data_IF_487612021924
#
_entry.id   IF_487612021924
#
_cell.length_a   1.000
_cell.length_b   1.000
_cell.length_c   1.000
_cell.angle_alpha   90.00
_cell.angle_beta   90.00
_cell.angle_gamma   90.00
#
_symmetry.space_group_name_H-M   'P 1'
#
loop_
_entity.id
_entity.type
_entity.pdbx_description
1 polymer ?
#
# COMPACT_ATOMS: atom_id res chain seq x y z
N UNK A 1 9.67 -34.69 17.94
CA UNK A 1 9.52 -33.58 17.25
C UNK A 1 8.77 -33.15 16.03
N UNK A 2 7.75 -33.94 15.44
CA UNK A 2 6.73 -33.27 14.35
C UNK A 2 5.63 -33.37 15.01
N UNK A 3 5.50 -33.73 15.93
CA UNK A 3 3.77 -32.77 16.55
C UNK A 3 4.14 -31.93 17.18
N UNK A 4 5.26 -31.33 17.45
CA UNK A 4 5.41 -29.58 17.74
C UNK A 4 5.20 -28.86 16.28
N UNK A 5 5.69 -29.18 15.45
CA UNK A 5 6.06 -28.78 14.34
C UNK A 5 4.73 -28.91 13.52
N UNK A 6 3.79 -29.97 13.92
CA UNK A 6 2.24 -29.42 13.58
C UNK A 6 1.49 -28.37 13.76
N UNK A 7 1.82 -28.58 15.73
CA UNK A 7 1.68 -27.42 16.10
C UNK A 7 1.40 -25.87 15.81
N UNK A 8 2.82 -25.77 15.59
CA UNK A 8 2.94 -24.60 15.18
C UNK A 8 2.72 -24.24 13.62
N UNK A 9 2.67 -25.07 12.92
CA UNK A 9 1.97 -24.78 11.56
C UNK A 9 0.16 -24.63 11.19
N UNK A 10 -0.44 -25.30 12.25
CA UNK A 10 -1.57 -24.61 12.64
C UNK A 10 -1.45 -22.73 13.50
N UNK A 11 -0.83 -22.89 14.23
CA UNK A 11 -1.37 -21.96 15.15
C UNK A 11 -0.75 -20.62 14.15
N UNK A 12 0.37 -20.58 13.94
CA UNK A 12 0.35 -19.31 12.48
C UNK A 12 -0.46 -19.21 10.93
N UNK A 13 -1.22 -20.07 11.44
CA UNK A 13 -2.49 -19.96 10.38
C UNK A 13 -2.02 -20.73 8.62
N UNK A 14 -1.60 -21.43 8.71
CA UNK A 14 -1.12 -22.19 8.03
C UNK A 14 -1.86 -23.36 7.33
N UNK A 15 -2.37 -23.71 8.23
CA UNK A 15 -3.19 -24.95 8.89
C UNK A 15 -4.81 -24.96 8.75
N UNK A 16 -5.23 -25.94 8.73
CA UNK A 16 -7.31 -25.78 8.79
C UNK A 16 -7.17 -24.65 10.26
N UNK A 17 -8.61 -24.22 10.11
CA UNK A 17 -8.42 -22.59 11.10
C UNK A 17 -9.28 -23.34 12.36
N UNK A 18 -8.19 -23.21 13.79
CA UNK A 18 -8.58 -23.42 14.64
C UNK A 18 -8.85 -21.73 15.37
N UNK A 19 -9.71 -21.77 16.43
CA UNK A 19 -9.56 -20.71 17.25
C UNK A 19 -8.50 -19.70 17.94
N UNK A 20 -7.31 -21.08 18.08
CA UNK A 20 -6.15 -20.42 18.45
C UNK A 20 -5.32 -20.03 17.22
N UNK A 21 -5.44 -20.27 15.87
CA UNK A 21 -4.48 -19.88 14.92
C UNK A 21 -5.18 -18.31 14.60
N UNK A 22 -6.20 -17.85 14.75
CA UNK A 22 -7.15 -17.08 14.84
C UNK A 22 -6.16 -15.53 16.14
N UNK A 23 -6.11 -16.27 17.02
CA UNK A 23 -5.53 -15.26 18.44
C UNK A 23 -4.01 -15.05 17.96
N UNK A 24 -3.18 -15.91 17.10
CA UNK A 24 -1.89 -15.87 16.98
C UNK A 24 -1.84 -15.06 15.97
N UNK A 25 -2.48 -15.16 14.74
CA UNK A 25 -2.71 -14.40 13.44
C UNK A 25 -2.93 -12.56 14.11
N UNK A 26 -3.96 -12.51 15.29
CA UNK A 26 -4.70 -10.83 15.52
C UNK A 26 -3.62 -10.80 16.14
N UNK A 27 -2.52 -11.46 17.13
CA UNK A 27 -1.89 -10.86 17.96
C UNK A 27 -0.40 -10.56 16.79
N UNK A 28 -0.46 -10.78 15.99
CA UNK A 28 1.23 -10.78 14.72
C UNK A 28 0.73 -9.48 14.15
N UNK A 29 -0.61 -9.21 14.00
CA UNK A 29 -1.40 -8.01 12.96
C UNK A 29 -1.34 -6.68 13.96
N UNK A 30 -1.62 -7.24 15.45
CA UNK A 30 -1.32 -5.85 16.41
C UNK A 30 0.05 -5.25 17.08
N UNK A 31 0.90 -6.52 16.37
CA UNK A 31 2.48 -6.15 16.53
C UNK A 31 2.86 -5.59 15.48
N UNK A 32 2.13 -5.78 14.28
CA UNK A 32 2.76 -4.91 12.98
C UNK A 32 1.89 -3.52 13.09
N UNK A 33 0.81 -3.58 13.40
CA UNK A 33 0.51 -1.90 13.76
C UNK A 33 1.40 -1.62 14.43
N UNK A 34 1.64 -1.71 15.88
CA UNK A 34 2.34 -1.34 16.93
C UNK A 34 3.90 -0.86 16.43
N UNK A 35 4.50 -1.68 15.73
CA UNK A 35 6.04 -1.81 15.17
C UNK A 35 5.67 0.35 14.02
N UNK A 36 4.57 -0.15 13.67
CA UNK A 36 4.10 0.81 12.39
C UNK A 36 3.90 2.38 12.77
N UNK A 37 3.80 2.09 14.36
CA UNK A 37 3.15 3.59 15.33
C UNK A 37 4.41 3.48 15.83
N UNK A 38 5.21 2.97 16.36
CA UNK A 38 6.76 3.63 16.91
C UNK A 38 7.63 4.08 15.78
N UNK A 39 7.89 3.19 14.42
CA UNK A 39 8.45 3.99 13.79
C UNK A 39 7.90 4.71 13.37
N UNK A 40 6.67 5.67 13.30
CA UNK A 40 6.26 6.79 13.12
C UNK A 40 6.74 7.79 14.13
N UNK A 41 6.98 7.28 15.54
CA UNK A 41 7.03 8.30 16.64
C UNK A 41 8.60 8.47 16.68
N UNK A 42 9.10 7.70 16.09
CA UNK A 42 10.75 7.58 16.26
C UNK A 42 11.37 8.58 15.17
N UNK A 43 10.66 8.88 14.22
CA UNK A 43 10.58 10.52 13.36
C UNK A 43 10.32 12.20 13.82
N UNK A 44 9.38 11.75 15.00
CA UNK A 44 9.70 12.79 15.44
C UNK A 44 10.49 13.49 16.26
N UNK A 45 11.16 14.25 16.16
CA UNK A 45 12.21 15.31 17.18
C UNK A 45 11.86 15.22 18.33
N UNK A 46 10.62 15.65 19.04
CA UNK A 46 9.96 15.65 20.23
C UNK A 46 10.19 14.70 20.89
N UNK A 47 9.13 13.57 20.30
CA UNK A 47 9.63 12.35 21.30
C UNK A 47 10.80 11.75 21.00
N UNK A 48 11.55 11.89 20.04
CA UNK A 48 12.69 11.23 19.55
C UNK A 48 13.89 11.65 20.88
N UNK A 49 13.93 13.17 21.26
CA UNK A 49 14.69 13.01 21.90
C UNK A 49 15.22 13.21 23.42
N UNK A 50 14.12 13.20 24.32
CA UNK A 50 14.13 12.70 25.16
C UNK A 50 14.23 10.73 25.74
N UNK A 51 13.16 10.37 24.32
CA UNK A 51 13.00 9.08 24.75
C UNK A 51 13.67 7.77 23.75
N UNK A 52 14.57 8.37 23.39
CA UNK A 52 15.71 7.44 22.20
C UNK A 52 15.95 6.44 23.00
N UNK A 53 16.43 6.13 24.09
CA UNK A 53 16.70 4.46 24.59
C UNK A 53 15.61 3.72 24.14
N UNK A 54 14.39 4.14 25.23
CA UNK A 54 12.81 3.20 25.49
C UNK A 54 12.94 3.32 23.61
N UNK A 55 12.69 4.19 23.02
CA UNK A 55 12.47 3.51 21.22
C UNK A 55 13.18 2.98 20.28
N UNK A 56 14.55 2.90 20.70
CA UNK A 56 15.42 1.77 20.55
C UNK A 56 14.72 0.46 20.78
N UNK A 57 15.06 0.57 22.69
CA UNK A 57 14.59 -1.25 23.01
C UNK A 57 13.73 -1.47 22.53
N UNK A 58 12.50 -0.47 22.47
CA UNK A 58 11.07 -1.13 21.88
C UNK A 58 11.12 -1.73 20.60
N UNK A 59 11.91 -0.83 19.65
CA UNK A 59 11.64 -1.42 18.21
C UNK A 59 13.24 -2.92 18.14
N UNK A 60 13.47 -3.10 19.14
CA UNK A 60 14.88 -3.74 19.17
C UNK A 60 13.72 -5.18 19.57
N UNK A 61 12.59 -5.41 20.71
CA UNK A 61 12.23 -6.44 21.33
C UNK A 61 11.18 -6.59 19.78
N UNK A 62 11.03 -5.64 19.32
CA UNK A 62 9.75 -5.76 18.25
C UNK A 62 10.45 -6.60 16.86
N UNK A 63 11.29 -6.94 16.88
CA UNK A 63 12.85 -7.16 15.88
C UNK A 63 12.95 -8.54 16.07
N UNK A 64 13.01 -8.38 17.23
CA UNK A 64 13.18 -9.61 17.84
C UNK A 64 12.17 -10.93 17.72
N UNK A 65 11.20 -10.42 17.99
CA UNK A 65 9.75 -11.22 17.78
C UNK A 65 9.55 -11.28 16.36
N UNK A 66 9.64 -10.60 15.54
CA UNK A 66 9.38 -10.52 14.12
C UNK A 66 10.57 -11.44 13.38
N UNK A 67 11.54 -11.86 14.33
CA UNK A 67 13.10 -12.67 14.12
C UNK A 67 12.28 -13.95 13.92
N UNK A 68 12.17 -14.47 15.31
CA UNK A 68 11.68 -15.45 15.96
C UNK A 68 9.96 -15.92 14.91
N UNK A 69 9.63 -15.30 14.91
CA UNK A 69 8.21 -15.76 13.99
C UNK A 69 8.94 -16.23 12.70
N UNK A 70 9.52 -15.22 12.04
CA UNK A 70 10.14 -15.74 10.47
C UNK A 70 11.23 -16.86 10.49
N UNK A 71 11.89 -17.35 11.83
CA UNK A 71 12.44 -18.83 11.73
C UNK A 71 11.96 -19.98 12.29
N UNK A 72 10.53 -19.36 12.72
CA UNK A 72 9.31 -20.70 13.12
C UNK A 72 8.92 -20.98 11.80
N UNK A 73 8.45 -19.74 10.85
CA UNK A 73 7.86 -20.02 9.05
C UNK A 73 9.03 -20.73 8.28
N UNK A 74 10.02 -20.47 8.54
CA UNK A 74 11.39 -21.23 8.29
C UNK A 74 11.43 -22.50 8.23
N UNK A 75 10.56 -23.01 9.68
CA UNK A 75 11.24 -24.22 9.78
C UNK A 75 9.88 -24.96 10.19
N UNK A 76 8.70 -24.51 9.85
CA UNK A 76 7.35 -25.33 8.96
C UNK A 76 7.45 -25.09 7.47
N UNK A 77 8.26 -23.98 6.43
CA UNK A 77 8.11 -24.02 5.20
C UNK A 77 7.88 -25.70 4.67
N UNK A 78 8.97 -26.56 4.76
CA UNK A 78 8.66 -27.85 4.21
C UNK A 78 7.43 -28.65 4.59
N UNK A 79 6.55 -27.94 5.67
CA UNK A 79 5.45 -29.08 5.71
C UNK A 79 4.02 -28.35 4.94
N UNK A 80 3.90 -27.29 4.38
CA UNK A 80 2.89 -26.63 3.21
C UNK A 80 2.68 -27.23 2.02
N UNK A 81 1.57 -27.47 2.19
CA UNK A 81 0.86 -28.38 0.87
C UNK A 81 1.64 -27.75 -0.68
N UNK A 82 2.32 -28.94 -1.22
CA UNK A 82 3.28 -28.54 -2.52
C UNK A 82 4.56 -28.39 -2.25
N UNK A 83 4.95 -28.30 -0.92
CA UNK A 83 6.21 -27.34 -0.66
C UNK A 83 7.62 -28.83 -0.82
N UNK A 84 8.66 -29.20 -1.51
CA UNK A 84 9.44 -29.60 -1.73
C UNK A 84 10.03 -30.20 -0.42
N UNK A 85 10.31 -31.35 0.19
CA UNK A 85 10.76 -31.72 1.20
C UNK A 85 12.15 -31.13 1.84
N UNK A 86 12.93 -31.32 2.52
CA UNK A 86 13.92 -31.12 3.70
C UNK A 86 14.32 -29.21 3.13
N UNK A 87 15.53 -29.40 2.69
CA UNK A 87 16.43 -27.81 2.89
C UNK A 87 15.72 -27.36 1.32
N UNK A 88 15.34 -27.94 0.29
CA UNK A 88 14.67 -27.29 -0.71
C UNK A 88 13.58 -26.60 -0.43
N UNK A 89 12.60 -26.94 0.42
CA UNK A 89 11.50 -26.31 0.66
C UNK A 89 11.42 -25.06 1.52
N UNK A 90 12.66 -25.30 2.38
CA UNK A 90 13.29 -23.90 2.69
C UNK A 90 13.90 -22.63 2.28
N UNK A 91 14.36 -23.59 0.95
CA UNK A 91 14.85 -22.05 0.19
C UNK A 91 13.97 -21.71 -0.81
N UNK A 92 12.83 -22.55 -1.02
CA UNK A 92 11.24 -22.18 -2.02
C UNK A 92 11.26 -21.17 -1.14
N UNK A 93 10.76 -21.53 0.31
CA UNK A 93 10.00 -20.53 0.78
C UNK A 93 10.72 -19.34 0.99
N UNK A 94 12.25 -19.01 1.75
CA UNK A 94 13.14 -17.84 1.44
C UNK A 94 12.95 -16.80 0.74
N UNK A 95 12.50 -17.28 -1.03
CA UNK A 95 12.29 -16.74 -1.68
C UNK A 95 11.26 -16.23 -2.04
N UNK A 96 10.66 -16.69 -1.48
CA UNK A 96 9.01 -16.09 -1.94
C UNK A 96 8.94 -14.62 -1.50
N UNK A 97 7.70 -13.86 -1.71
CA UNK A 97 7.78 -12.13 -1.92
C UNK A 97 7.13 -11.78 -0.28
N UNK A 98 7.09 -12.60 -0.31
CA UNK A 98 6.20 -12.21 1.55
C UNK A 98 7.52 -12.94 2.37
N UNK A 99 8.49 -13.56 2.23
CA UNK A 99 9.70 -13.99 3.16
C UNK A 99 11.23 -13.00 2.80
N UNK A 100 11.04 -12.70 1.87
CA UNK A 100 11.88 -11.08 1.20
C UNK A 100 11.35 -10.10 2.07
N UNK A 101 10.02 -10.06 1.78
CA UNK A 101 9.73 -9.00 2.39
C UNK A 101 9.51 -8.99 4.37
N UNK A 102 9.77 -10.15 5.09
CA UNK A 102 10.01 -10.31 6.39
C UNK A 102 11.36 -9.84 6.66
N UNK A 103 12.33 -10.14 5.86
CA UNK A 103 13.12 -10.27 6.05
C UNK A 103 14.16 -8.81 6.22
N UNK A 104 13.40 -7.99 5.07
CA UNK A 104 13.72 -6.59 4.60
C UNK A 104 12.97 -5.75 5.76
N UNK A 105 11.59 -5.88 6.24
CA UNK A 105 11.69 -5.40 7.64
C UNK A 105 12.25 -5.39 8.77
N UNK A 106 13.01 -6.62 8.91
CA UNK A 106 13.84 -6.77 10.43
C UNK A 106 15.05 -5.93 10.06
N UNK A 107 15.50 -6.15 8.78
CA UNK A 107 17.08 -5.48 8.36
C UNK A 107 17.49 -4.45 8.87
N UNK A 108 16.53 -3.08 8.71
CA UNK A 108 16.67 -1.82 9.19
C UNK A 108 16.91 -1.53 10.48
N UNK A 109 16.29 -2.75 11.34
CA UNK A 109 16.75 -2.57 13.28
C UNK A 109 17.97 -3.07 13.40
N UNK A 110 18.74 -4.43 12.73
CA UNK A 110 19.67 -5.09 12.90
C UNK A 110 20.73 -4.07 12.46
N UNK A 111 20.92 -3.52 11.15
CA UNK A 111 21.82 -2.66 10.32
C UNK A 111 21.83 -1.28 11.41
N UNK A 112 20.50 -0.39 11.46
CA UNK A 112 20.55 0.57 12.49
C UNK A 112 21.55 0.37 14.03
N UNK A 113 21.93 -0.87 14.06
CA UNK A 113 22.66 -1.09 15.77
C UNK A 113 24.52 -0.52 14.72
N UNK A 114 24.11 -1.24 13.61
CA UNK A 114 25.85 -1.23 13.14
C UNK A 114 26.21 0.40 12.66
N UNK A 115 25.49 0.86 11.99
CA UNK A 115 25.48 2.22 10.69
C UNK A 115 24.33 3.11 11.71
N UNK A 116 24.40 3.80 12.68
CA UNK A 116 23.19 4.56 13.20
C UNK A 116 23.25 6.12 12.81
N UNK A 117 23.75 6.33 11.34
CA UNK A 117 23.29 7.33 10.43
C UNK A 117 23.06 7.39 9.57
N UNK A 118 22.30 6.22 8.99
CA UNK A 118 21.58 6.08 8.10
C UNK A 118 20.32 6.55 8.52
N UNK A 119 19.94 7.86 7.87
CA UNK A 119 18.65 7.96 7.85
C UNK A 119 17.05 7.36 7.26
N UNK A 120 17.87 7.22 5.69
CA UNK A 120 16.82 5.77 4.77
C UNK A 120 16.60 4.47 6.11
N UNK A 121 17.32 4.54 6.68
CA UNK A 121 16.92 2.55 7.12
C UNK A 121 15.70 3.00 8.17
N UNK A 122 15.36 4.20 8.80
CA UNK A 122 14.06 4.51 9.48
C UNK A 122 13.15 4.25 8.76
N UNK A 123 12.66 4.79 7.27
CA UNK A 123 11.68 4.88 6.76
C UNK A 123 11.78 3.31 5.85
N UNK A 124 12.61 3.26 5.41
CA UNK A 124 12.60 1.63 5.31
C UNK A 124 12.17 0.65 6.12
N UNK A 125 11.94 0.83 7.62
CA UNK A 125 10.98 0.12 8.59
C UNK A 125 9.39 0.21 8.12
N UNK A 126 9.00 0.84 7.57
CA UNK A 126 7.40 1.31 7.07
C UNK A 126 7.37 0.01 6.17
N UNK A 127 8.36 -0.61 5.77
CA UNK A 127 7.96 -1.44 4.56
C UNK A 127 7.58 -2.84 5.45
N UNK A 128 7.31 -2.83 7.01
CA UNK A 128 6.25 -3.83 7.70
C UNK A 128 5.33 -3.51 7.31
N UNK A 129 4.72 -2.59 6.83
CA UNK A 129 3.43 -2.35 6.09
C UNK A 129 3.19 -3.48 5.55
N UNK A 130 3.92 -4.05 4.77
CA UNK A 130 4.28 -5.13 3.81
C UNK A 130 3.40 -6.56 4.17
N UNK A 131 3.60 -6.46 5.85
CA UNK A 131 3.13 -8.05 6.36
C UNK A 131 1.65 -8.23 5.99
N UNK A 132 0.97 -7.16 6.32
CA UNK A 132 -0.37 -6.99 6.60
C UNK A 132 -0.90 -8.33 5.30
N UNK A 133 -0.23 -7.90 4.04
CA UNK A 133 -0.16 -9.37 2.94
C UNK A 133 0.10 -10.65 3.32
N UNK A 134 0.32 -10.98 4.55
CA UNK A 134 0.19 -11.85 4.64
C UNK A 134 -0.82 -12.15 5.46
N UNK A 135 -2.11 -11.75 5.49
CA UNK A 135 -3.03 -12.51 5.89
C UNK A 135 -4.19 -12.76 4.84
N UNK A 136 -4.51 -14.27 4.81
CA UNK A 136 -5.26 -14.77 3.79
C UNK A 136 -6.55 -14.05 3.43
N UNK A 137 -6.63 -13.44 4.58
CA UNK A 137 -8.45 -12.32 4.48
C UNK A 137 -7.88 -10.86 3.50
N UNK A 138 -6.71 -10.89 3.81
CA UNK A 138 -5.75 -9.33 3.15
C UNK A 138 -6.06 -10.19 1.13
N UNK A 139 -5.17 -11.37 1.68
CA UNK A 139 -4.67 -11.51 -0.20
C UNK A 139 -5.62 -11.85 -0.91
N UNK A 140 -7.07 -12.45 0.07
CA UNK A 140 -8.47 -12.83 -0.79
C UNK A 140 -9.60 -11.59 -1.18
N UNK A 141 -8.90 -10.17 -0.53
CA UNK A 141 -9.55 -9.49 -0.81
C UNK A 141 -8.51 -8.32 -2.14
N UNK A 142 -7.52 -8.39 -1.79
CA UNK A 142 -6.36 -7.77 -3.23
C UNK A 142 -6.84 -8.82 -4.19
N UNK A 143 -7.14 -10.16 -4.19
CA UNK A 143 -7.41 -10.90 -5.55
C UNK A 143 -9.05 -10.25 -6.06
N UNK A 144 -9.87 -10.00 -5.19
CA UNK A 144 -10.92 -9.74 -5.98
C UNK A 144 -10.46 -7.84 -6.38
N UNK A 145 -9.92 -7.07 -5.82
CA UNK A 145 -9.82 -6.22 -6.18
C UNK A 145 -8.65 -5.85 -7.37
N UNK A 146 -8.02 -6.91 -7.34
CA UNK A 146 -6.73 -7.08 -8.78
C UNK A 146 -8.10 -7.72 -9.97
N UNK A 147 -8.92 -8.28 -9.96
CA UNK A 147 -9.75 -9.02 -10.41
C UNK A 147 -10.88 -8.29 -11.31
N UNK A 148 -11.27 -7.31 -10.52
CA UNK A 148 -12.05 -5.91 -9.92
C UNK A 148 -11.66 -4.99 -11.48
N UNK A 149 -10.28 -4.23 -10.86
CA UNK A 149 -9.10 -3.83 -12.07
C UNK A 149 -8.59 -5.04 -13.35
N UNK A 150 -8.59 -5.67 -13.14
CA UNK A 150 -8.05 -6.38 -14.69
C UNK A 150 -9.24 -6.81 -15.41
N UNK A 151 -10.40 -6.81 -15.02
CA UNK A 151 -11.66 -7.04 -15.53
C UNK A 151 -12.33 -5.38 -16.66
N UNK A 152 -11.68 -4.71 -16.06
CA UNK A 152 -12.30 -2.72 -16.00
C UNK A 152 -10.91 -2.59 -17.06
N UNK A 153 -10.12 -2.92 -17.31
CA UNK A 153 -8.53 -2.35 -17.94
C UNK A 153 -8.66 -1.33 -18.92
N UNK A 154 -9.98 -1.90 -20.01
CA UNK A 154 -10.21 -1.26 -20.97
C UNK A 154 -10.76 0.23 -20.77
N UNK A 155 -12.14 0.05 -19.66
CA UNK A 155 -12.78 0.86 -19.53
C UNK A 155 -11.60 2.38 -18.77
N UNK A 156 -11.12 1.45 -17.63
CA UNK A 156 -9.55 2.27 -16.91
C UNK A 156 -8.67 3.34 -18.05
N UNK A 157 -8.23 2.09 -18.92
CA UNK A 157 -7.66 3.05 -19.79
C UNK A 157 -8.08 4.18 -20.95
N UNK A 158 -9.58 4.17 -21.18
CA UNK A 158 -10.04 5.40 -21.86
C UNK A 158 -10.38 6.35 -20.82
N UNK A 159 -10.96 6.58 -19.65
CA UNK A 159 -11.23 7.05 -18.56
C UNK A 159 -9.01 7.86 -18.03
N UNK A 160 -8.41 7.12 -18.12
CA UNK A 160 -6.96 7.56 -18.18
C UNK A 160 -6.09 8.39 -19.29
N UNK A 161 -7.23 8.32 -20.46
CA UNK A 161 -6.99 9.33 -21.87
C UNK A 161 -7.86 10.06 -21.79
N UNK A 162 -8.65 10.16 -21.30
CA UNK A 162 -9.74 11.36 -21.26
C UNK A 162 -9.02 12.22 -19.85
N UNK A 163 -8.58 12.07 -18.69
CA UNK A 163 -7.91 12.44 -17.55
C UNK A 163 -6.82 13.01 -17.96
N UNK A 164 -6.10 12.51 -18.87
CA UNK A 164 -5.04 13.21 -19.53
C UNK A 164 -5.18 14.26 -20.43
N UNK A 165 -6.35 14.19 -21.05
CA UNK A 165 -6.63 15.59 -22.52
C UNK A 165 -7.20 16.70 -21.32
N UNK A 166 -8.32 16.20 -20.22
CA UNK A 166 -8.66 17.27 -19.72
C UNK A 166 -7.35 18.06 -18.91
N UNK A 167 -6.64 17.60 -18.22
CA UNK A 167 -5.62 18.04 -17.57
C UNK A 167 -4.79 18.32 -18.72
N UNK A 168 -4.23 18.20 -19.88
CA UNK A 168 -3.52 18.92 -20.98
C UNK A 168 -3.93 20.20 -21.61
N UNK A 169 -5.34 20.11 -21.84
CA UNK A 169 -6.07 20.88 -22.48
C UNK A 169 -6.28 22.08 -21.33
N UNK A 170 -6.60 21.80 -20.25
CA UNK A 170 -6.72 22.80 -19.36
C UNK A 170 -5.37 23.56 -18.55
N UNK A 171 -4.35 22.73 -18.81
CA UNK A 171 -2.96 23.37 -18.87
C UNK A 171 -2.54 24.29 -20.17
N UNK A 172 -2.75 24.18 -20.89
CA UNK A 172 -2.57 24.91 -22.49
C UNK A 172 -3.42 26.07 -22.14
N UNK A 173 -4.62 25.51 -22.19
CA UNK A 173 -5.55 27.10 -22.01
C UNK A 173 -5.34 28.17 -20.60
N UNK A 174 -4.96 27.42 -19.84
CA UNK A 174 -4.41 28.50 -18.82
C UNK A 174 -2.71 28.94 -18.98
N UNK A 175 -1.87 28.44 -19.79
CA UNK A 175 -0.86 28.93 -19.95
C UNK A 175 -1.25 30.03 -20.93
N UNK A 176 -2.21 29.98 -21.83
CA UNK A 176 -3.00 31.10 -22.95
C UNK A 176 -3.11 32.25 -22.20
N UNK A 177 -4.00 32.45 -21.33
CA UNK A 177 -4.70 33.49 -20.91
C UNK A 177 -3.69 33.82 -19.62
N UNK A 178 -3.41 32.95 -18.43
CA UNK A 178 -2.46 33.81 -17.45
C UNK A 178 -1.52 33.81 -17.36
N UNK A 179 -0.05 33.06 -18.42
CA UNK A 179 1.05 32.94 -19.02
C UNK A 179 1.94 34.54 -18.98
N UNK A 180 1.27 35.33 -19.43
CA UNK A 180 2.10 37.05 -19.73
C UNK A 180 1.83 37.60 -18.35
N UNK A 181 0.18 37.45 -17.20
CA UNK A 181 -0.05 38.17 -16.57
C UNK A 181 0.81 37.49 -15.13
N UNK A 182 0.72 36.38 -14.90
CA UNK A 182 1.14 35.74 -14.26
C UNK A 182 2.14 34.39 -14.75
N UNK A 183 3.92 34.93 -14.70
CA UNK A 183 4.72 34.58 -15.47
C UNK A 183 5.82 33.54 -14.49
N UNK A 184 5.40 33.71 -13.42
CA UNK A 184 6.24 32.87 -12.13
C UNK A 184 5.36 31.50 -11.91
N UNK A 185 4.17 32.04 -11.94
CA UNK A 185 2.96 30.59 -11.67
C UNK A 185 2.70 30.07 -12.94
N UNK A 186 2.17 30.38 -14.30
CA UNK A 186 1.46 30.31 -15.14
C UNK A 186 2.79 29.90 -16.64
N UNK A 187 3.79 30.76 -16.36
CA UNK A 187 4.95 30.95 -17.29
C UNK A 187 5.42 29.68 -18.08
N UNK A 188 4.97 28.58 -18.22
CA UNK A 188 5.18 27.45 -18.84
C UNK A 188 3.89 26.18 -19.03
N UNK A 189 3.45 25.36 -19.88
CA UNK A 189 2.62 24.56 -19.58
C UNK A 189 2.97 23.87 -18.22
N UNK A 190 4.39 23.21 -18.17
CA UNK A 190 4.47 22.60 -16.95
C UNK A 190 4.04 23.36 -15.80
N UNK A 191 3.94 23.85 -15.55
CA UNK A 191 3.48 25.22 -14.39
C UNK A 191 2.02 24.99 -14.31
N UNK A 192 1.36 25.26 -15.44
CA UNK A 192 0.01 24.84 -15.46
C UNK A 192 -0.20 23.51 -15.33
N UNK A 193 0.68 22.44 -15.34
CA UNK A 193 -0.01 20.89 -15.20
C UNK A 193 -0.25 20.79 -13.64
N UNK A 194 0.88 21.67 -13.02
CA UNK A 194 0.61 21.52 -11.13
C UNK A 194 -0.51 22.08 -10.92
N UNK A 195 -1.38 23.18 -11.59
CA UNK A 195 -2.63 23.77 -11.28
C UNK A 195 -3.51 22.86 -11.64
N UNK A 196 -3.45 22.61 -13.13
CA UNK A 196 -4.14 21.62 -13.31
C UNK A 196 -4.75 20.61 -12.80
N UNK A 197 -3.86 19.62 -12.46
CA UNK A 197 -3.60 18.55 -11.44
C UNK A 197 -4.87 18.48 -10.29
N UNK A 198 -4.03 20.01 -8.94
CA UNK A 198 -4.83 19.99 -8.13
C UNK A 198 -6.13 20.49 -7.79
N UNK A 199 -6.49 21.28 -9.19
CA UNK A 199 -7.83 21.84 -9.69
C UNK A 199 -8.65 20.38 -9.90
N UNK A 200 -8.40 19.78 -10.68
CA UNK A 200 -8.92 18.61 -11.38
C UNK A 200 -9.14 17.67 -9.90
N UNK A 201 -8.27 17.57 -9.66
CA UNK A 201 -8.51 16.53 -8.85
C UNK A 201 -9.29 17.07 -7.08
N UNK A 202 -9.70 18.19 -7.53
CA UNK A 202 -9.83 18.97 -6.22
C UNK A 202 -9.27 19.13 -5.03
N UNK A 203 -8.42 19.30 -4.88
CA UNK A 203 -7.20 19.12 -4.01
C UNK A 203 -7.22 20.94 -3.49
N UNK A 204 -6.49 21.80 -4.51
CA UNK A 204 -7.15 22.90 -4.64
C UNK A 204 -6.25 23.55 -2.92
N UNK A 205 -4.60 23.80 -3.11
CA UNK A 205 -3.90 23.93 -2.45
C UNK A 205 -3.61 25.61 -1.62
N UNK A 206 -4.17 26.62 -3.26
CA UNK A 206 -4.45 27.64 -3.10
C UNK A 206 -3.03 28.46 -3.26
N UNK A 207 -1.97 27.65 -3.76
CA UNK A 207 -0.46 28.34 -3.95
C UNK A 207 -0.61 28.56 -5.40
N UNK A 208 -1.65 28.68 -6.49
CA UNK A 208 -1.73 29.04 -7.67
C UNK A 208 -3.30 29.03 -7.94
N UNK A 209 -3.36 30.45 -8.46
CA UNK A 209 -4.54 30.58 -9.18
C UNK A 209 -4.67 31.74 -10.08
N UNK A 210 -5.51 31.39 -10.91
CA UNK A 210 -5.91 32.61 -12.01
C UNK A 210 -6.68 34.02 -11.35
N UNK A 211 -6.03 35.36 -12.08
CA UNK A 211 -5.90 36.55 -11.47
C UNK A 211 -7.25 37.05 -12.32
N UNK A 212 -6.68 36.90 -14.12
CA UNK A 212 -7.81 37.51 -14.98
C UNK A 212 -9.27 36.72 -14.71
N UNK A 213 -10.39 37.70 -15.14
CA UNK A 213 -11.62 36.77 -15.83
C UNK A 213 -11.34 35.92 -16.62
N UNK A 214 -10.72 36.27 -17.88
CA UNK A 214 -10.50 35.12 -18.73
C UNK A 214 -10.10 33.32 -17.75
N UNK A 215 -8.83 33.42 -17.27
CA UNK A 215 -8.19 32.75 -16.43
C UNK A 215 -9.51 31.58 -15.51
N UNK A 216 -10.27 32.97 -14.47
CA UNK A 216 -11.20 32.35 -13.97
C UNK A 216 -12.50 31.92 -14.87
N UNK A 217 -12.65 31.80 -15.70
CA UNK A 217 -13.64 31.24 -16.46
C UNK A 217 -13.17 29.78 -17.17
N UNK A 218 -12.03 29.63 -17.50
CA UNK A 218 -11.09 28.42 -17.76
C UNK A 218 -11.11 27.65 -16.48
N UNK A 219 -10.73 28.27 -15.23
CA UNK A 219 -10.90 27.14 -14.15
C UNK A 219 -12.16 26.92 -13.85
N UNK A 220 -13.55 27.58 -13.93
CA UNK A 220 -14.42 27.11 -13.55
C UNK A 220 -14.75 26.02 -14.92
N UNK A 221 -14.66 26.07 -15.59
CA UNK A 221 -14.82 24.96 -17.31
C UNK A 221 -14.23 23.79 -16.54
N UNK A 222 -13.12 23.90 -16.19
CA UNK A 222 -12.14 23.22 -15.98
C UNK A 222 -12.13 22.27 -14.62
N UNK A 223 -12.89 22.75 -13.63
CA UNK A 223 -13.52 22.40 -12.60
C UNK A 223 -14.62 21.26 -12.52
N UNK A 224 -15.41 21.30 -13.69
CA UNK A 224 -17.25 20.82 -14.08
C UNK A 224 -16.26 20.00 -15.11
N UNK A 225 -15.45 19.67 -15.43
CA UNK A 225 -14.90 18.63 -16.40
C UNK A 225 -13.64 17.79 -15.43
N UNK A 226 -13.48 18.48 -14.40
CA UNK A 226 -12.62 17.63 -13.35
C UNK A 226 -13.80 16.74 -12.55
N UNK A 227 -15.06 17.25 -12.37
CA UNK A 227 -16.01 16.07 -11.35
C UNK A 227 -16.02 15.08 -12.30
N UNK A 228 -15.57 14.55 -13.64
CA UNK A 228 -16.23 13.54 -14.59
C UNK A 228 -14.82 12.72 -14.61
N UNK A 229 -13.51 13.38 -14.49
CA UNK A 229 -11.91 12.94 -14.41
C UNK A 229 -12.18 12.27 -13.02
N UNK A 230 -12.66 12.35 -12.01
CA UNK A 230 -12.61 11.61 -10.91
C UNK A 230 -14.30 10.82 -10.42
N UNK A 231 -14.87 10.92 -10.95
CA UNK A 231 -16.61 9.99 -11.38
C UNK A 231 -15.84 8.82 -11.64
N UNK A 232 -15.55 8.99 -12.79
CA UNK A 232 -15.78 7.63 -13.99
C UNK A 232 -14.60 6.67 -13.11
N UNK A 233 -13.27 6.70 -13.18
CA UNK A 233 -13.03 5.82 -12.69
C UNK A 233 -13.11 5.50 -11.40
N UNK A 234 -13.92 6.08 -10.60
CA UNK A 234 -14.10 5.68 -9.33
C UNK A 234 -15.47 4.61 -9.51
N UNK A 235 -16.46 4.79 -10.73
CA UNK A 235 -17.90 4.32 -11.29
C UNK A 235 -17.12 2.88 -11.56
N UNK A 236 -15.86 2.76 -12.70
CA UNK A 236 -15.20 2.04 -12.91
C UNK A 236 -15.40 0.90 -12.54
N UNK A 237 -13.99 1.65 -10.93
CA UNK A 237 -13.59 0.45 -10.00
C UNK A 237 -15.04 -0.23 -9.29
N UNK A 238 -15.95 0.48 -9.18
CA UNK A 238 -17.06 0.22 -7.80
C UNK A 238 -17.97 -0.56 -8.91
N UNK A 239 -17.94 -0.74 -10.03
CA UNK A 239 -18.56 -1.64 -10.70
C UNK A 239 -18.14 -3.09 -11.15
N UNK A 240 -16.53 -2.69 -11.39
CA UNK A 240 -15.70 -4.49 -11.36
C UNK A 240 -15.95 -4.61 -10.43
N UNK A 241 -15.53 -4.05 -8.96
CA UNK A 241 -15.58 -4.87 -7.31
C UNK A 241 -16.78 -5.57 -7.36
N UNK A 242 -18.03 -5.02 -7.64
CA UNK A 242 -19.72 -5.51 -7.30
C UNK A 242 -19.39 -7.21 -8.41
N UNK A 243 -19.22 -6.57 -9.45
CA UNK A 243 -19.08 -8.26 -10.54
C UNK A 243 -18.05 -8.87 -9.66
N UNK A 244 -17.57 -8.77 -8.93
CA UNK A 244 -15.90 -9.28 -8.72
C UNK A 244 -16.44 -11.07 -7.44
N UNK A 245 -17.61 -10.02 -6.29
CA UNK A 245 -18.58 -10.41 -5.67
C UNK A 245 -19.20 -11.03 -5.95
N UNK A 246 -20.14 -11.20 -6.80
CA UNK A 246 -21.39 -11.57 -7.55
C UNK A 246 -21.02 -12.74 -7.92
N UNK A 247 -19.88 -12.71 -8.92
CA UNK A 247 -19.07 -13.88 -9.28
C UNK A 247 -18.73 -14.83 -8.46
N UNK A 248 -18.19 -14.58 -7.65
CA UNK A 248 -17.85 -15.55 -6.09
C UNK A 248 -18.87 -16.23 -5.14
N UNK A 249 -20.11 -15.45 -4.99
CA UNK A 249 -21.34 -16.03 -4.89
C UNK A 249 -22.21 -16.67 -5.19
N UNK A 250 -22.44 -16.67 -6.56
CA UNK A 250 -22.84 -17.53 -7.73
C UNK A 250 -22.01 -18.96 -7.59
N UNK A 251 -20.92 -18.53 -7.88
CA UNK A 251 -19.98 -19.82 -7.69
C UNK A 251 -19.96 -21.20 -6.52
N UNK A 252 -20.17 -20.40 -5.33
CA UNK A 252 -20.27 -20.75 -3.81
C UNK A 252 -21.80 -21.64 -3.78
N UNK A 253 -22.86 -20.97 -4.77
CA UNK A 253 -24.09 -21.41 -4.62
C UNK A 253 -24.15 -22.52 -5.44
N UNK A 254 -22.96 -22.85 -6.63
CA UNK A 254 -23.37 -24.00 -7.44
C UNK A 254 -22.63 -24.99 -6.91
N UNK A 255 -21.87 -24.88 -5.40
CA UNK A 255 -20.55 -25.57 -5.20
C UNK A 255 -22.45 -26.29 -3.81
N UNK A 256 -23.03 -25.35 -3.41
CA UNK A 256 -23.88 -26.30 -2.18
C UNK A 256 -25.13 -26.91 -2.46
N UNK A 257 -25.26 -26.55 -3.83
CA UNK A 257 -26.82 -27.47 -4.59
C UNK A 257 -26.14 -28.50 -5.38
#
# INVERSE_FOLDING_TARGET
MKNIRNRVHVLLGEGESGRKSTFVVKAIGVLIVFSIVLAILATEPVIRGPHLDLLAKLDLVVAILFLAEYLFRLWIAPLRDGARKGLRGVLDFAITPMAILGLVAIAPTILGFITPELYLLRVIRLVRIGRIGRSKRFQKSVRHFNHAIASKKEELQISAIYSAVVISLSSALMYLVEGSVQPEQFGSIPRCLWWSVITVTTVGYGDVSPETAAGKIVAAITALFGIAVIAIPIGIVSSGFTDSLSLEKANLDSKNG
#
